data_IF_804184718365
#
_entry.id   IF_804184718365
#
_cell.length_a   1.000
_cell.length_b   1.000
_cell.length_c   1.000
_cell.angle_alpha   90.00
_cell.angle_beta   90.00
_cell.angle_gamma   90.00
#
_symmetry.space_group_name_H-M   'P 1'
#
loop_
_entity.id
_entity.type
_entity.pdbx_description
1 polymer ?
#
# COMPACT_ATOMS: atom_id res chain seq x y z
N UNK A 1 -7.86 -6.73 38.24
CA UNK A 1 -8.39 -5.81 37.35
C UNK A 1 -9.46 -6.59 36.15
N UNK A 2 -10.77 -5.68 35.87
CA UNK A 2 -11.60 -6.52 34.99
C UNK A 2 -11.28 -5.39 33.98
N UNK A 3 -11.00 -6.02 32.51
CA UNK A 3 -10.66 -5.29 31.37
C UNK A 3 -12.29 -5.02 30.88
N UNK A 4 -12.18 -3.63 30.17
CA UNK A 4 -13.79 -3.61 29.54
C UNK A 4 -13.70 -3.91 27.96
N UNK A 5 -12.31 -4.60 27.53
CA UNK A 5 -12.60 -5.16 26.50
C UNK A 5 -13.14 -6.68 26.42
N UNK A 6 -14.52 -6.40 25.14
CA UNK A 6 -14.53 -8.25 25.12
C UNK A 6 -14.22 -9.39 24.52
N UNK A 7 -12.86 -8.92 23.68
CA UNK A 7 -12.33 -10.09 23.36
C UNK A 7 -11.43 -9.93 24.38
N UNK A 8 -10.51 -9.40 24.70
CA UNK A 8 -9.36 -10.02 26.16
C UNK A 8 -10.48 -10.38 26.65
N UNK A 9 -11.51 -10.61 27.74
CA UNK A 9 -12.22 -10.99 28.31
C UNK A 9 -12.50 -12.45 27.91
N UNK A 10 -12.68 -12.78 26.86
CA UNK A 10 -13.16 -13.53 26.02
C UNK A 10 -11.34 -14.53 25.75
N UNK A 11 -9.96 -13.97 25.31
CA UNK A 11 -9.23 -14.72 25.44
C UNK A 11 -8.64 -15.50 26.96
N UNK A 12 -9.08 -14.66 27.71
CA UNK A 12 -9.17 -15.19 29.26
C UNK A 12 -9.19 -16.69 29.79
N UNK A 13 -10.46 -17.56 28.95
CA UNK A 13 -11.09 -18.75 28.51
C UNK A 13 -10.19 -19.51 27.65
N UNK A 14 -9.70 -18.77 26.82
CA UNK A 14 -8.13 -19.74 26.05
C UNK A 14 -6.68 -19.23 26.05
N UNK A 15 -6.21 -19.07 27.26
CA UNK A 15 -4.60 -18.27 27.69
C UNK A 15 -3.80 -19.25 27.64
N UNK A 16 -4.35 -20.76 26.71
CA UNK A 16 -3.32 -21.26 26.04
C UNK A 16 -2.95 -21.25 24.67
N UNK A 17 -3.70 -20.52 24.14
CA UNK A 17 -4.19 -20.38 22.27
C UNK A 17 -3.25 -19.04 21.97
N UNK A 18 -3.07 -18.33 21.03
CA UNK A 18 -2.61 -17.51 20.25
C UNK A 18 -4.48 -16.39 20.28
N UNK A 19 -4.63 -15.56 20.44
CA UNK A 19 -5.34 -15.09 20.46
C UNK A 19 -5.75 -14.32 19.19
N UNK A 20 -5.37 -13.63 18.66
CA UNK A 20 -5.32 -13.44 17.27
C UNK A 20 -4.47 -13.73 16.19
N UNK A 21 -5.55 -14.53 15.57
CA UNK A 21 -4.80 -15.68 14.14
C UNK A 21 -6.19 -14.92 13.41
N UNK A 22 -5.53 -14.49 12.52
CA UNK A 22 -6.07 -13.63 11.40
C UNK A 22 -5.30 -14.37 9.89
N UNK A 23 -6.06 -15.13 9.14
CA UNK A 23 -5.23 -15.75 8.43
C UNK A 23 -6.45 -16.33 6.71
N UNK A 24 -5.80 -15.67 5.96
CA UNK A 24 -6.54 -15.77 4.90
C UNK A 24 -6.52 -17.02 4.44
N UNK A 25 -7.30 -17.72 3.93
CA UNK A 25 -7.24 -19.03 2.98
C UNK A 25 -6.11 -19.15 1.40
N UNK A 26 -6.01 -17.95 1.37
CA UNK A 26 -5.38 -17.52 -0.18
C UNK A 26 -4.12 -16.85 -0.02
N UNK A 27 -3.17 -16.45 -1.23
CA UNK A 27 -1.91 -15.53 -1.00
C UNK A 27 -2.90 -14.35 -0.82
N UNK A 28 -1.56 -13.32 -0.38
CA UNK A 28 -1.83 -11.92 0.33
C UNK A 28 -1.09 -10.63 -0.20
N UNK A 29 -1.23 -9.59 -0.16
CA UNK A 29 -0.32 -8.70 -0.04
C UNK A 29 -0.23 -7.81 1.43
N UNK A 30 1.00 -7.95 1.53
CA UNK A 30 2.07 -7.38 2.70
C UNK A 30 2.00 -6.14 2.57
N UNK A 31 1.63 -5.04 3.74
CA UNK A 31 1.87 -3.34 3.89
C UNK A 31 2.88 -3.58 4.96
N UNK A 32 3.93 -3.32 4.71
CA UNK A 32 4.38 -2.63 6.31
C UNK A 32 3.97 -2.03 7.48
N UNK A 33 3.97 -1.42 8.53
CA UNK A 33 2.88 -0.76 9.14
C UNK A 33 3.62 0.46 9.69
N UNK A 34 5.51 0.38 9.57
CA UNK A 34 6.57 1.24 9.69
C UNK A 34 7.33 1.41 8.45
N UNK A 35 7.55 2.27 7.72
CA UNK A 35 8.78 1.98 6.33
C UNK A 35 9.96 3.41 6.72
N UNK A 36 10.84 3.48 6.16
CA UNK A 36 12.03 4.75 5.86
C UNK A 36 11.32 5.76 5.18
N UNK A 37 10.98 6.89 6.08
CA UNK A 37 10.68 8.14 5.23
C UNK A 37 11.78 8.46 3.91
N UNK A 38 13.15 8.18 3.71
CA UNK A 38 13.85 7.96 2.54
C UNK A 38 13.50 7.62 2.09
N UNK A 39 12.61 6.52 1.81
CA UNK A 39 12.54 5.59 0.65
C UNK A 39 11.17 6.16 0.04
N UNK A 40 11.21 6.40 -1.72
CA UNK A 40 9.77 6.99 -2.56
C UNK A 40 8.98 6.32 -2.89
N UNK A 41 9.19 4.82 -2.64
CA UNK A 41 8.00 4.29 -2.71
C UNK A 41 8.06 3.33 -0.60
N UNK A 42 6.89 2.86 -0.84
CA UNK A 42 6.85 1.85 0.10
C UNK A 42 7.07 0.54 -0.09
N UNK A 43 7.68 -0.45 0.36
CA UNK A 43 8.14 -1.77 -0.34
C UNK A 43 7.29 -3.01 -0.31
N UNK A 44 5.86 -3.23 -1.01
CA UNK A 44 5.05 -4.12 0.06
C UNK A 44 5.12 -5.30 -1.25
N UNK A 45 4.86 -6.08 -0.80
CA UNK A 45 5.08 -7.92 -1.39
C UNK A 45 3.50 -8.47 -1.34
N UNK A 46 3.92 -9.48 -2.15
CA UNK A 46 2.83 -10.74 -1.54
C UNK A 46 3.53 -11.94 -1.04
N UNK A 47 2.49 -12.53 -0.56
CA UNK A 47 2.79 -13.49 0.26
C UNK A 47 2.26 -14.89 -0.07
N UNK A 48 2.35 -15.87 0.21
CA UNK A 48 1.78 -17.18 0.69
C UNK A 48 0.62 -17.27 1.40
N UNK A 49 -0.21 -18.54 1.06
CA UNK A 49 -0.88 -18.43 2.06
C UNK A 49 -0.79 -19.05 3.28
N UNK A 50 0.67 -20.16 3.06
CA UNK A 50 1.39 -20.55 4.73
C UNK A 50 2.38 -19.53 5.47
N UNK A 51 2.50 -18.12 4.84
CA UNK A 51 3.10 -16.73 5.78
C UNK A 51 2.16 -16.70 7.16
N UNK A 52 2.75 -16.36 7.86
CA UNK A 52 2.58 -16.02 9.43
C UNK A 52 3.09 -14.37 9.21
N UNK A 53 1.81 -13.30 9.39
CA UNK A 53 2.02 -11.84 9.03
C UNK A 53 2.19 -11.58 10.55
N UNK A 54 3.08 -11.21 11.25
CA UNK A 54 3.04 -10.45 12.19
C UNK A 54 2.28 -8.98 12.22
N UNK A 55 1.89 -8.56 13.72
CA UNK A 55 1.46 -6.91 13.91
C UNK A 55 2.27 -5.68 13.05
N UNK A 56 3.18 -5.90 12.49
CA UNK A 56 4.21 -4.84 12.12
C UNK A 56 3.67 -4.82 10.70
N UNK A 57 2.81 -5.60 10.07
CA UNK A 57 2.20 -5.03 8.62
C UNK A 57 1.08 -5.56 8.46
N UNK A 58 0.12 -4.96 7.75
CA UNK A 58 -0.75 -4.96 7.24
C UNK A 58 -1.34 -5.94 6.44
N UNK A 59 -2.14 -6.79 6.09
CA UNK A 59 -2.34 -7.67 5.23
C UNK A 59 -4.11 -7.07 4.51
N UNK A 60 -3.78 -7.38 2.79
CA UNK A 60 -5.12 -7.54 2.29
C UNK A 60 -4.79 -8.91 2.00
N UNK A 61 -5.88 -10.08 2.09
CA UNK A 61 -6.07 -11.39 1.74
C UNK A 61 -6.73 -10.99 0.03
N UNK A 62 -6.23 -10.81 -0.78
CA UNK A 62 -6.43 -10.59 -2.04
C UNK A 62 -5.25 -10.59 -3.05
N UNK A 63 -4.70 -11.16 -3.80
CA UNK A 63 -3.38 -10.94 -4.77
C UNK A 63 -4.67 -9.93 -6.60
N UNK A 64 -4.50 -9.04 -5.89
CA UNK A 64 -4.95 -8.27 -7.10
C UNK A 64 -4.15 -7.14 -7.52
N UNK A 65 -3.16 -7.81 -8.48
CA UNK A 65 -2.24 -6.74 -9.19
C UNK A 65 -2.58 -5.74 -9.63
N UNK A 66 -3.81 -5.41 -10.00
CA UNK A 66 -3.94 -3.91 -10.12
C UNK A 66 -4.14 -3.29 -8.53
N UNK A 67 -4.63 -3.27 -7.43
CA UNK A 67 -4.49 -3.46 -6.30
C UNK A 67 -3.14 -2.82 -5.90
N UNK A 68 -2.27 -4.18 -6.40
CA UNK A 68 -0.55 -3.81 -5.58
C UNK A 68 -0.22 -2.74 -6.28
N UNK A 69 -0.63 -2.78 -7.79
CA UNK A 69 0.44 -1.52 -8.47
C UNK A 69 -0.58 -0.36 -7.94
N UNK A 70 -1.91 0.41 -7.77
CA UNK A 70 -2.17 1.20 -7.02
C UNK A 70 -1.52 1.70 -5.46
N UNK A 71 -1.57 0.69 -4.67
CA UNK A 71 -0.83 0.66 -3.24
C UNK A 71 0.97 0.76 -3.56
N UNK A 72 1.53 0.39 -4.46
CA UNK A 72 2.91 0.69 -4.71
C UNK A 72 2.67 2.30 -5.34
N UNK A 73 2.04 2.89 -5.57
CA UNK A 73 2.30 4.00 -6.56
C UNK A 73 2.59 4.94 -5.58
N UNK A 74 3.78 6.35 -6.36
CA UNK A 74 3.82 7.60 -5.58
C UNK A 74 2.94 8.25 -5.24
N UNK A 75 1.46 8.06 -6.00
CA UNK A 75 0.78 8.90 -5.53
C UNK A 75 -0.09 8.20 -4.02
N UNK A 76 -0.07 7.00 -4.11
CA UNK A 76 -0.41 6.64 -2.60
C UNK A 76 0.90 6.81 -1.21
N UNK A 77 1.95 6.66 -2.11
CA UNK A 77 2.92 6.82 -1.14
C UNK A 77 3.23 8.46 -0.61
N UNK A 78 2.52 9.61 -1.46
CA UNK A 78 1.72 10.95 -1.00
C UNK A 78 1.01 10.73 0.18
N UNK A 79 -0.21 10.28 -0.56
CA UNK A 79 -1.31 10.03 0.87
C UNK A 79 -0.63 9.62 2.42
N UNK A 80 -0.01 8.54 2.04
CA UNK A 80 0.90 7.99 3.43
C UNK A 80 1.23 9.04 4.00
N UNK A 81 2.25 10.15 3.13
CA UNK A 81 3.09 10.64 3.62
C UNK A 81 2.08 12.41 4.61
N UNK A 82 0.85 11.96 3.82
CA UNK A 82 0.15 13.94 3.78
C UNK A 82 -0.88 13.31 4.78
N UNK A 83 -1.43 12.18 4.80
CA UNK A 83 -2.73 11.99 6.01
C UNK A 83 -2.24 10.89 7.08
N UNK A 84 -1.14 9.85 7.34
CA UNK A 84 -0.77 8.65 7.42
C UNK A 84 -0.30 9.62 8.60
N UNK A 85 -0.19 8.77 10.06
CA UNK A 85 0.59 8.82 11.31
C UNK A 85 2.30 8.69 10.56
N UNK A 86 2.88 8.84 11.74
CA UNK A 86 4.25 8.80 11.88
C UNK A 86 4.90 8.32 13.05
N UNK A 87 6.28 7.24 12.77
CA UNK A 87 6.60 7.35 14.12
C UNK A 87 8.18 7.76 14.11
N UNK A 88 8.48 9.02 15.29
CA UNK A 88 9.23 10.24 15.20
C UNK A 88 9.08 10.54 13.48
N UNK A 89 9.63 10.57 12.42
CA UNK A 89 9.76 10.89 11.17
C UNK A 89 9.21 9.40 9.78
N UNK A 90 9.47 8.58 10.80
CA UNK A 90 9.29 7.50 9.69
C UNK A 90 8.04 7.32 9.80
N UNK A 91 7.04 6.79 8.20
CA UNK A 91 6.30 6.70 7.60
C UNK A 91 5.29 5.72 8.74
N UNK A 92 3.95 5.76 8.89
CA UNK A 92 3.10 5.00 10.12
C UNK A 92 2.29 4.55 8.65
N UNK A 93 1.76 3.69 8.32
CA UNK A 93 0.79 2.69 7.74
C UNK A 93 -0.16 2.73 8.64
N UNK A 94 -1.25 3.01 8.47
CA UNK A 94 -2.84 2.48 9.13
C UNK A 94 -3.99 2.37 7.85
N UNK A 95 -4.95 1.69 8.43
CA UNK A 95 -5.64 0.68 7.06
C UNK A 95 -6.65 2.05 7.60
N UNK A 96 -7.15 2.61 8.53
CA UNK A 96 -8.42 3.76 8.90
C UNK A 96 -8.10 4.58 8.49
N UNK A 97 -6.54 5.76 8.64
CA UNK A 97 -6.44 6.70 8.11
C UNK A 97 -6.09 6.93 6.78
N UNK A 98 -5.32 5.75 6.32
CA UNK A 98 -4.64 5.80 4.44
C UNK A 98 -5.68 5.08 3.78
N UNK A 99 -5.59 3.60 3.91
CA UNK A 99 -6.10 2.83 2.98
C UNK A 99 -7.34 3.28 2.77
N UNK A 100 -8.76 3.30 3.31
CA UNK A 100 -9.72 3.56 3.28
C UNK A 100 -10.09 5.15 3.28
N UNK A 101 -9.02 5.64 3.22
CA UNK A 101 -9.65 7.60 2.49
C UNK A 101 -8.75 7.44 1.50
N UNK A 102 -8.20 6.57 1.10
CA UNK A 102 -7.42 6.77 -0.25
C UNK A 102 -8.42 7.35 -1.50
N UNK A 103 -8.40 8.31 -1.54
CA UNK A 103 -9.07 8.54 -3.19
C UNK A 103 -9.31 8.08 -4.71
N UNK A 104 -9.60 7.33 -4.94
CA UNK A 104 -9.54 6.27 -6.31
C UNK A 104 -10.32 6.56 -6.82
N UNK A 105 -10.21 7.10 -8.47
CA UNK A 105 -11.63 6.95 -9.21
C UNK A 105 -11.65 5.62 -10.07
N UNK A 106 -13.53 5.69 -10.29
CA UNK A 106 -14.01 4.71 -10.90
C UNK A 106 -13.14 4.36 -12.47
N UNK A 107 -12.25 3.53 -12.87
CA UNK A 107 -11.56 3.11 -13.30
C UNK A 107 -12.06 2.13 -14.55
N UNK A 108 -11.59 2.35 -15.79
CA UNK A 108 -12.29 1.10 -17.18
C UNK A 108 -11.30 -0.01 -16.93
N UNK A 109 -11.52 -1.37 -17.36
CA UNK A 109 -11.03 -2.79 -17.14
C UNK A 109 -9.73 -2.65 -17.89
N UNK A 110 -9.53 -1.73 -19.09
CA UNK A 110 -8.76 -1.58 -19.84
C UNK A 110 -7.23 -1.33 -18.87
N UNK A 111 -7.61 -0.08 -18.25
CA UNK A 111 -6.26 1.13 -17.35
C UNK A 111 -6.23 0.12 -16.49
N UNK A 112 -7.00 -0.70 -15.47
CA UNK A 112 -6.91 -1.49 -14.62
C UNK A 112 -6.05 -2.64 -14.81
N UNK A 113 -6.25 -3.27 -15.85
CA UNK A 113 -4.97 -4.68 -16.80
C UNK A 113 -3.74 -3.08 -16.70
N UNK A 114 -3.61 -2.74 -17.13
CA UNK A 114 -2.30 -1.80 -17.58
C UNK A 114 -1.60 -1.67 -16.45
N UNK A 115 -2.92 -1.23 -15.43
CA UNK A 115 -1.87 -0.92 -13.82
C UNK A 115 -1.47 -2.48 -13.75
N UNK A 116 -1.73 -3.72 -13.79
CA UNK A 116 -1.70 -4.63 -13.14
C UNK A 116 -0.70 -5.19 -14.13
N UNK A 117 -0.40 -5.25 -15.21
CA UNK A 117 0.74 -5.43 -15.64
C UNK A 117 2.15 -4.79 -15.76
N UNK A 118 2.25 -3.36 -15.30
CA UNK A 118 3.15 -2.69 -14.69
C UNK A 118 3.24 -2.73 -13.18
N UNK A 119 2.65 -3.38 -11.97
CA UNK A 119 2.49 -3.88 -11.02
C UNK A 119 3.38 -4.86 -10.71
N UNK A 120 3.28 -6.17 -12.11
CA UNK A 120 3.62 -7.49 -12.15
C UNK A 120 5.10 -7.30 -13.14
N UNK A 121 5.58 -6.15 -13.96
CA UNK A 121 6.57 -5.88 -14.46
C UNK A 121 7.49 -5.41 -13.41
N UNK A 122 6.85 -4.78 -12.48
CA UNK A 122 7.84 -4.52 -11.24
C UNK A 122 8.37 -5.61 -10.02
N UNK A 123 7.50 -6.51 -10.13
CA UNK A 123 7.18 -7.83 -9.11
C UNK A 123 8.48 -8.68 -9.91
N UNK A 124 8.54 -8.59 -11.20
CA UNK A 124 9.70 -9.50 -11.84
C UNK A 124 10.93 -9.02 -11.79
N UNK A 125 11.07 -7.33 -12.09
CA UNK A 125 12.67 -7.15 -12.29
C UNK A 125 13.05 -7.73 -10.37
N UNK A 126 12.33 -7.30 -9.29
CA UNK A 126 12.91 -7.60 -8.27
C UNK A 126 13.31 -9.08 -7.87
N UNK A 127 13.00 -10.13 -8.84
CA UNK A 127 13.04 -11.35 -9.07
C UNK A 127 14.47 -11.20 -9.57
N UNK A 128 14.95 -10.61 -10.51
CA UNK A 128 16.39 -10.47 -11.11
C UNK A 128 17.36 -10.03 -10.35
N UNK A 129 17.08 -9.82 -9.19
CA UNK A 129 17.57 -9.72 -8.19
C UNK A 129 17.75 -10.50 -7.11
N UNK A 130 18.08 -11.88 -6.82
CA UNK A 130 17.65 -12.82 -5.97
C UNK A 130 19.05 -12.54 -5.17
N UNK A 131 20.32 -11.34 -5.00
CA UNK A 131 21.32 -11.30 -4.08
C UNK A 131 20.99 -9.78 -2.66
N UNK A 132 19.72 -9.33 -3.77
CA UNK A 132 19.61 -7.58 -3.06
C UNK A 132 18.12 -8.35 -2.36
N UNK A 133 18.16 -7.49 -0.92
CA UNK A 133 17.27 -7.56 0.01
C UNK A 133 16.31 -6.63 -0.38
N UNK A 134 14.92 -6.93 0.18
CA UNK A 134 13.71 -6.05 -0.18
C UNK A 134 14.40 -3.92 0.15
N UNK A 135 15.08 -4.35 0.98
CA UNK A 135 16.15 -2.89 1.21
C UNK A 135 16.81 -2.33 0.67
N UNK A 136 17.74 -3.32 0.15
CA UNK A 136 18.49 -2.99 -0.65
C UNK A 136 18.02 -2.21 -1.95
N UNK A 137 16.86 -2.97 -2.32
CA UNK A 137 16.45 -2.82 -3.50
C UNK A 137 16.16 -1.45 -3.64
N UNK A 138 15.02 -0.75 -2.44
CA UNK A 138 14.39 0.05 -2.16
C UNK A 138 15.17 1.69 -1.58
N UNK A 139 16.34 1.12 -1.19
CA UNK A 139 17.55 2.71 -0.77
C UNK A 139 17.40 3.60 -2.01
N UNK A 140 16.98 4.69 -1.49
CA UNK A 140 16.87 5.45 -2.62
C UNK A 140 18.46 6.07 -3.31
N UNK A 141 19.93 5.59 -2.99
CA UNK A 141 21.06 5.75 -3.33
C UNK A 141 21.30 5.15 -4.34
N UNK A 142 21.08 3.47 -4.30
CA UNK A 142 21.24 2.00 -4.93
C UNK A 142 19.91 1.35 -5.66
N UNK A 143 19.05 1.95 -6.08
CA UNK A 143 17.99 1.66 -5.91
C UNK A 143 18.32 1.48 -7.76
N UNK A 144 18.10 -0.13 -8.11
CA UNK A 144 18.08 0.04 -9.59
C UNK A 144 17.57 0.88 -10.71
N UNK A 145 18.32 1.10 -11.96
CA UNK A 145 18.08 1.94 -13.01
C UNK A 145 16.07 1.45 -13.71
N UNK A 146 16.35 0.25 -13.67
CA UNK A 146 14.99 -0.73 -14.46
C UNK A 146 14.36 -0.71 -13.59
N UNK A 147 14.33 -0.87 -11.81
CA UNK A 147 13.27 -0.60 -11.20
C UNK A 147 12.91 0.35 -11.08
N UNK A 148 13.69 1.56 -10.74
CA UNK A 148 12.70 3.16 -10.61
C UNK A 148 12.22 3.18 -11.83
N UNK A 149 12.69 2.89 -12.82
CA UNK A 149 12.16 2.98 -14.26
C UNK A 149 11.04 2.22 -14.19
N UNK A 150 10.76 1.40 -13.81
CA UNK A 150 9.41 0.26 -14.07
C UNK A 150 8.25 1.12 -12.75
N UNK A 151 8.53 1.29 -11.87
CA UNK A 151 7.81 2.61 -10.72
C UNK A 151 7.13 4.05 -11.33
N UNK A 152 8.33 4.65 -12.39
CA UNK A 152 8.02 5.76 -13.18
C UNK A 152 6.58 4.86 -14.17
N UNK A 153 6.86 3.88 -14.54
CA UNK A 153 6.23 3.91 -15.84
C UNK A 153 4.57 3.47 -15.00
N UNK A 154 4.63 3.10 -14.13
CA UNK A 154 3.56 2.68 -13.65
C UNK A 154 2.46 3.78 -12.52
N UNK A 155 3.75 4.66 -11.93
CA UNK A 155 2.87 6.13 -11.59
C UNK A 155 2.33 6.52 -13.01
N UNK A 156 2.96 7.08 -13.98
CA UNK A 156 2.43 7.01 -15.36
C UNK A 156 1.14 6.87 -15.36
N UNK A 157 0.86 5.09 -15.61
CA UNK A 157 -0.60 4.90 -15.57
C UNK A 157 -1.38 5.15 -14.63
N UNK A 158 -0.69 5.08 -13.54
CA UNK A 158 -1.80 5.39 -12.27
C UNK A 158 -2.47 6.61 -12.05
N UNK A 159 -1.33 7.73 -12.39
CA UNK A 159 -1.65 9.10 -12.28
C UNK A 159 -2.99 9.45 -13.92
N UNK A 160 -2.61 8.57 -15.14
CA UNK A 160 -3.73 8.75 -15.84
C UNK A 160 -5.67 8.07 -15.67
N UNK A 161 -4.86 7.37 -14.30
CA UNK A 161 -6.59 7.39 -13.92
C UNK A 161 -7.50 8.14 -13.17
N UNK A 162 -6.57 9.19 -12.66
CA UNK A 162 -6.76 10.28 -12.09
C UNK A 162 -7.10 11.49 -13.17
N UNK A 163 -6.41 11.88 -14.28
CA UNK A 163 -6.66 12.93 -15.10
C UNK A 163 -5.49 12.80 -16.66
N UNK A 164 -5.97 13.40 -17.43
CA UNK A 164 -5.31 12.94 -18.74
C UNK A 164 -3.97 13.32 -18.87
N UNK A 165 -3.99 14.89 -18.54
CA UNK A 165 -3.07 16.27 -17.98
C UNK A 165 -1.52 15.32 -17.49
N UNK A 166 -0.53 14.98 -17.49
CA UNK A 166 0.60 14.63 -16.67
C UNK A 166 0.61 15.69 -15.34
N UNK A 167 0.78 15.38 -14.45
CA UNK A 167 1.30 16.10 -13.20
C UNK A 167 2.34 16.51 -12.64
N UNK A 168 2.51 17.98 -12.87
CA UNK A 168 4.00 18.61 -12.46
C UNK A 168 4.83 18.38 -11.38
N UNK A 169 3.67 18.79 -10.42
CA UNK A 169 4.43 18.45 -9.18
C UNK A 169 3.39 17.77 -7.91
N UNK A 170 4.03 17.83 -6.93
CA UNK A 170 3.61 17.16 -5.74
C UNK A 170 2.30 17.26 -5.22
N UNK A 171 2.45 19.08 -4.98
CA UNK A 171 1.50 20.08 -4.78
C UNK A 171 -0.20 19.87 -5.38
N UNK A 172 -0.02 19.20 -6.98
CA UNK A 172 -0.84 19.38 -8.39
C UNK A 172 -1.72 17.84 -7.92
N UNK A 173 -0.71 16.67 -7.43
CA UNK A 173 -0.88 15.73 -7.38
C UNK A 173 -2.06 15.41 -5.78
N UNK A 174 -1.78 16.19 -4.57
CA UNK A 174 -2.64 16.32 -3.83
C UNK A 174 -3.36 17.33 -3.67
N UNK A 175 -3.57 18.24 -4.64
CA UNK A 175 -4.90 18.65 -4.60
C UNK A 175 -6.10 17.60 -5.52
N UNK A 176 -5.47 17.12 -6.71
CA UNK A 176 -6.07 16.09 -6.89
C UNK A 176 -6.88 15.13 -6.12
N UNK A 177 -6.32 14.85 -5.29
CA UNK A 177 -6.70 13.66 -4.68
C UNK A 177 -7.65 13.94 -3.33
N UNK A 178 -7.06 15.46 -2.91
CA UNK A 178 -8.22 16.03 -1.79
C UNK A 178 -9.73 16.43 -2.15
N UNK A 179 -9.31 16.94 -4.08
CA UNK A 179 -10.97 17.43 -4.50
C UNK A 179 -11.49 15.94 -4.59
N UNK A 180 -11.12 14.91 -5.04
CA UNK A 180 -11.64 13.66 -5.04
C UNK A 180 -11.99 12.84 -4.01
N UNK A 181 -11.20 13.08 -2.65
CA UNK A 181 -11.35 12.66 -1.09
C UNK A 181 -12.95 13.67 -1.00
N UNK A 182 -13.18 14.79 -1.21
CA UNK A 182 -14.31 15.99 -0.56
C UNK A 182 -15.69 15.62 -1.46
N UNK A 183 -15.37 14.94 -2.53
CA UNK A 183 -16.32 14.40 -3.53
C UNK A 183 -17.21 13.15 -2.69
N UNK A 184 -16.15 12.06 -2.79
CA UNK A 184 -16.50 11.09 -2.27
C UNK A 184 -17.51 10.86 -0.52
N UNK A 185 -16.65 11.67 0.09
CA UNK A 185 -17.92 12.31 1.47
C UNK A 185 -18.85 12.68 1.22
N UNK A 186 -18.59 13.58 0.33
CA UNK A 186 -19.83 13.98 -0.20
C UNK A 186 -21.37 13.70 -0.33
N UNK A 187 -20.51 12.44 -1.63
CA UNK A 187 -21.77 11.45 -2.14
C UNK A 187 -22.00 10.21 -0.70
N UNK A 188 -21.22 10.07 0.13
CA UNK A 188 -21.81 9.10 1.44
C UNK A 188 -22.40 9.63 2.36
N UNK A 189 -22.07 10.98 2.34
CA UNK A 189 -23.25 11.46 3.54
C UNK A 189 -24.76 11.93 2.77
N UNK A 190 -24.97 11.58 1.55
CA UNK A 190 -26.27 12.34 0.64
C UNK A 190 -27.05 10.95 0.97
#
# INVERSE_FOLDING_TARGET
>A
MKSKAKTTNGYAKIAHKFAQRVQGKGGSIIVPKTSSERREYVPIGYMDKDSVITDAAFVIFKQDPALFGIISSKLHGLWIRTVGGQLETRLRYSVEIVYNTFPFPDVSEKKRLTVAEKAMAIVAIREDYPELSIEDLYDPDTMPADLKQAHYELDVVVEQCYQIKPFYSDIERLECLFKLYEKMMEAENA
#
